data_IF_911776832736
#
_entry.id   IF_911776832736
#
_cell.length_a   1.000
_cell.length_b   1.000
_cell.length_c   1.000
_cell.angle_alpha   90.00
_cell.angle_beta   90.00
_cell.angle_gamma   90.00
#
_symmetry.space_group_name_H-M   'P 1'
#
loop_
_entity.id
_entity.type
_entity.pdbx_description
1 polymer ?
#
# COMPACT_ATOMS: atom_id res chain seq x y z
N UNK A 1 36.93 62.65 45.97
CA UNK A 1 35.97 61.53 46.19
C UNK A 1 35.21 61.18 45.17
N UNK A 2 35.31 60.28 44.32
CA UNK A 2 34.80 59.00 44.49
C UNK A 2 33.12 59.16 44.81
N UNK A 3 32.11 58.65 43.72
CA UNK A 3 31.69 57.26 44.05
C UNK A 3 30.94 56.82 42.52
N UNK A 4 31.70 55.48 41.98
CA UNK A 4 31.33 54.76 41.04
C UNK A 4 30.26 53.69 41.18
N UNK A 5 29.16 53.49 40.71
CA UNK A 5 28.50 53.01 40.94
C UNK A 5 27.90 51.46 39.92
N UNK A 6 28.41 50.58 40.77
CA UNK A 6 28.64 49.10 39.83
C UNK A 6 27.55 48.36 39.82
N UNK A 7 26.79 48.08 38.55
CA UNK A 7 25.72 47.17 38.53
C UNK A 7 25.48 46.11 38.47
N UNK A 8 25.16 45.52 39.26
CA UNK A 8 25.47 43.99 39.77
C UNK A 8 24.69 43.18 38.67
N UNK A 9 24.73 42.28 37.20
CA UNK A 9 24.02 41.44 36.46
C UNK A 9 23.79 40.08 37.10
N UNK A 10 22.96 39.82 37.69
CA UNK A 10 22.53 38.63 38.48
C UNK A 10 22.35 37.51 37.48
N UNK A 11 22.96 36.42 36.58
CA UNK A 11 22.11 35.20 35.32
C UNK A 11 21.17 34.39 36.57
N UNK A 12 19.76 34.33 36.47
CA UNK A 12 18.58 33.64 36.69
C UNK A 12 19.11 32.71 35.71
N UNK A 13 19.78 31.41 36.35
CA UNK A 13 20.10 29.93 35.98
C UNK A 13 18.06 29.41 36.36
N UNK A 14 16.90 29.49 35.23
CA UNK A 14 16.52 28.61 35.62
C UNK A 14 16.55 27.48 34.87
N UNK A 15 16.23 26.56 36.40
CA UNK A 15 16.24 25.21 36.45
C UNK A 15 15.10 24.46 35.90
N UNK A 16 14.72 24.29 34.70
CA UNK A 16 13.16 23.83 34.05
C UNK A 16 13.77 21.86 34.88
N UNK A 17 13.12 21.72 35.81
CA UNK A 17 12.80 20.20 36.39
C UNK A 17 11.42 20.02 35.13
N UNK A 18 12.07 18.85 34.21
CA UNK A 18 11.13 18.04 33.43
C UNK A 18 10.39 17.42 34.54
N UNK A 19 9.43 17.11 34.49
CA UNK A 19 8.44 15.97 35.35
C UNK A 19 8.54 14.79 34.22
N UNK A 20 8.73 13.80 34.26
CA UNK A 20 8.74 12.62 32.96
C UNK A 20 7.81 12.09 33.77
N UNK A 21 6.73 12.04 33.14
CA UNK A 21 5.55 11.31 33.70
C UNK A 21 6.00 9.72 32.99
N UNK A 22 6.19 9.28 34.48
CA UNK A 22 6.87 7.10 34.48
C UNK A 22 4.81 6.75 33.57
N UNK A 23 5.06 7.00 32.52
CA UNK A 23 4.32 5.63 31.82
C UNK A 23 4.64 4.43 31.93
N UNK A 24 3.50 3.48 32.17
CA UNK A 24 4.07 2.30 32.81
C UNK A 24 4.49 1.75 31.45
N UNK A 25 5.79 1.35 30.79
CA UNK A 25 6.12 0.30 29.89
C UNK A 25 5.10 -0.91 30.40
N UNK A 26 4.61 -1.47 29.77
CA UNK A 26 4.09 -2.50 29.21
C UNK A 26 5.35 -2.79 28.91
N UNK A 27 5.47 -4.46 28.94
CA UNK A 27 6.84 -4.88 28.51
C UNK A 27 5.83 -5.13 27.38
N UNK A 28 5.82 -5.04 25.90
CA UNK A 28 5.68 -5.47 25.14
C UNK A 28 6.63 -6.94 24.95
N UNK A 29 6.53 -7.96 24.65
CA UNK A 29 6.56 -9.10 25.02
C UNK A 29 6.80 -9.05 23.11
N UNK A 30 8.26 -8.88 22.63
CA UNK A 30 8.12 -9.09 21.17
C UNK A 30 8.14 -10.67 21.42
N UNK A 31 7.17 -11.33 21.24
CA UNK A 31 6.80 -12.53 20.58
C UNK A 31 8.01 -13.20 19.78
N UNK A 32 8.80 -14.03 19.69
CA UNK A 32 9.45 -14.23 18.65
C UNK A 32 8.62 -15.23 18.15
N UNK A 33 7.57 -14.66 16.92
CA UNK A 33 7.02 -15.69 16.26
C UNK A 33 8.21 -16.27 15.27
N UNK A 34 8.80 -17.48 15.59
CA UNK A 34 8.98 -18.04 14.37
C UNK A 34 8.89 -17.54 13.28
N UNK A 35 10.11 -16.55 12.58
CA UNK A 35 10.09 -15.86 11.19
C UNK A 35 9.60 -17.18 10.04
N UNK A 36 10.51 -18.48 10.69
CA UNK A 36 10.20 -19.40 9.73
C UNK A 36 9.30 -20.20 9.82
N UNK A 37 8.49 -19.74 10.60
CA UNK A 37 6.78 -20.38 10.55
C UNK A 37 5.91 -19.85 9.67
N UNK A 38 6.17 -18.48 9.65
CA UNK A 38 5.32 -17.77 8.68
C UNK A 38 5.73 -17.45 7.00
N UNK A 39 7.28 -17.47 6.88
CA UNK A 39 7.64 -18.45 5.65
C UNK A 39 7.08 -19.48 5.10
N UNK A 40 7.35 -20.66 5.92
CA UNK A 40 6.81 -21.93 5.36
C UNK A 40 5.46 -22.26 5.04
N UNK A 41 4.31 -21.39 6.04
CA UNK A 41 2.56 -20.87 5.91
C UNK A 41 2.65 -20.66 4.28
N UNK A 42 3.38 -19.39 3.76
CA UNK A 42 3.39 -18.41 2.30
C UNK A 42 3.71 -19.30 1.69
N UNK A 43 4.68 -20.07 1.57
CA UNK A 43 5.44 -20.65 0.71
C UNK A 43 4.52 -21.87 0.39
N UNK A 44 3.89 -22.36 0.93
CA UNK A 44 2.54 -23.21 0.66
C UNK A 44 1.71 -23.17 -0.51
N UNK A 45 1.42 -21.65 -0.42
CA UNK A 45 0.13 -21.24 -1.20
C UNK A 45 0.64 -20.00 -2.64
N UNK A 46 1.88 -19.80 -2.49
CA UNK A 46 2.69 -18.78 -3.56
C UNK A 46 2.57 -19.40 -4.91
N UNK A 47 1.55 -18.81 -6.01
CA UNK A 47 1.53 -18.82 -7.62
C UNK A 47 2.99 -18.64 -7.71
N UNK A 48 3.12 -19.06 -8.78
CA UNK A 48 4.48 -18.53 -9.53
C UNK A 48 4.20 -17.78 -10.93
N UNK A 49 5.02 -17.24 -11.10
CA UNK A 49 5.26 -15.95 -12.36
C UNK A 49 4.72 -17.14 -13.43
N UNK A 50 5.07 -18.61 -13.52
CA UNK A 50 4.54 -19.18 -14.76
C UNK A 50 3.12 -19.65 -14.60
N UNK A 51 2.75 -19.64 -13.27
CA UNK A 51 1.31 -19.78 -12.95
C UNK A 51 0.05 -18.56 -12.95
N UNK A 52 1.02 -17.37 -12.73
CA UNK A 52 0.08 -16.62 -13.03
C UNK A 52 0.15 -16.10 -14.87
N UNK A 53 1.13 -15.97 -15.16
CA UNK A 53 1.37 -16.39 -16.57
C UNK A 53 0.15 -17.44 -17.70
N UNK A 54 -0.10 -18.39 -17.09
CA UNK A 54 -1.02 -19.61 -17.14
C UNK A 54 -2.51 -18.87 -17.01
N UNK A 55 -2.88 -18.54 -15.82
CA UNK A 55 -3.80 -17.91 -15.07
C UNK A 55 -4.51 -16.65 -16.20
N UNK A 56 -3.53 -15.79 -15.98
CA UNK A 56 -4.18 -14.78 -17.26
C UNK A 56 -4.84 -14.84 -18.75
N UNK A 57 -4.40 -15.94 -18.90
CA UNK A 57 -5.42 -16.80 -20.24
C UNK A 57 -6.46 -17.16 -20.66
N UNK A 58 -6.63 -17.33 -18.92
CA UNK A 58 -7.92 -17.98 -18.36
C UNK A 58 -8.75 -16.91 -17.68
N UNK A 59 -8.58 -15.70 -17.17
CA UNK A 59 -8.93 -14.61 -16.55
C UNK A 59 -9.83 -13.77 -17.24
N UNK A 60 -11.10 -13.50 -17.13
CA UNK A 60 -11.30 -12.73 -18.38
C UNK A 60 -12.15 -11.14 -17.05
N UNK A 61 -12.41 -10.07 -17.65
CA UNK A 61 -13.18 -9.29 -16.98
C UNK A 61 -14.38 -8.69 -17.45
N UNK A 62 -15.62 -9.37 -16.74
CA UNK A 62 -16.87 -9.06 -17.74
C UNK A 62 -17.20 -7.63 -17.49
N UNK A 63 -17.07 -6.99 -19.11
CA UNK A 63 -17.79 -6.10 -18.97
C UNK A 63 -18.94 -5.37 -18.65
N UNK A 64 -20.03 -6.11 -18.61
CA UNK A 64 -21.39 -5.86 -17.81
C UNK A 64 -21.47 -5.55 -16.13
N UNK A 65 -20.76 -6.65 -15.80
CA UNK A 65 -20.52 -6.54 -14.31
C UNK A 65 -19.10 -6.18 -13.66
N UNK A 66 -18.51 -5.78 -14.51
CA UNK A 66 -17.05 -5.29 -13.94
C UNK A 66 -16.44 -6.13 -12.74
N UNK A 67 -16.79 -7.09 -13.08
CA UNK A 67 -16.20 -8.22 -12.60
C UNK A 67 -15.39 -8.85 -12.96
N UNK A 68 -13.80 -9.92 -12.34
CA UNK A 68 -13.03 -11.09 -12.88
C UNK A 68 -14.12 -12.35 -13.13
N UNK A 69 -13.69 -12.94 -13.63
CA UNK A 69 -14.32 -14.50 -13.68
C UNK A 69 -13.12 -15.35 -14.26
N UNK A 70 -13.04 -16.33 -13.84
CA UNK A 70 -11.70 -17.87 -14.44
C UNK A 70 -12.74 -18.43 -15.24
N UNK A 71 -12.24 -19.17 -16.12
CA UNK A 71 -12.76 -20.14 -17.24
C UNK A 71 -12.33 -21.43 -16.45
N UNK A 72 -14.14 -22.27 -16.48
CA UNK A 72 -13.57 -23.97 -16.19
C UNK A 72 -12.33 -24.01 -16.63
N UNK A 73 -11.98 -24.21 -17.80
CA UNK A 73 -10.85 -24.83 -18.54
C UNK A 73 -9.57 -24.62 -18.31
N UNK A 74 -9.18 -23.82 -17.23
CA UNK A 74 -8.03 -23.71 -16.17
C UNK A 74 -7.95 -25.28 -15.60
N UNK A 75 -9.02 -25.97 -15.24
CA UNK A 75 -8.42 -27.29 -14.42
C UNK A 75 -7.99 -28.29 -15.49
N UNK A 76 -7.95 -27.52 -16.83
CA UNK A 76 -7.19 -28.91 -17.25
C UNK A 76 -6.13 -28.33 -17.94
N UNK A 77 -5.28 -27.57 -17.02
CA UNK A 77 -3.94 -26.49 -16.93
C UNK A 77 -3.05 -26.44 -15.92
N UNK A 78 -3.73 -26.29 -14.98
CA UNK A 78 -3.45 -26.33 -13.14
C UNK A 78 -3.76 -27.48 -12.35
N UNK A 79 -3.09 -27.29 -11.05
CA UNK A 79 -3.94 -28.09 -10.42
C UNK A 79 -5.22 -27.58 -9.99
N UNK A 80 -5.89 -28.76 -9.35
CA UNK A 80 -7.10 -28.00 -8.62
C UNK A 80 -6.50 -27.11 -7.14
N UNK A 81 -5.81 -27.49 -6.65
CA UNK A 81 -4.62 -26.81 -5.15
C UNK A 81 -4.87 -25.29 -6.25
N UNK A 82 -3.63 -25.14 -7.12
CA UNK A 82 -3.84 -24.12 -7.75
C UNK A 82 -4.87 -23.32 -8.42
N UNK A 83 -5.82 -23.86 -9.12
CA UNK A 83 -7.21 -23.27 -9.53
C UNK A 83 -8.00 -22.79 -8.10
N UNK A 84 -7.72 -23.36 -6.89
CA UNK A 84 -8.74 -22.92 -5.72
C UNK A 84 -7.89 -21.77 -5.45
N UNK A 85 -6.70 -21.34 -5.11
CA UNK A 85 -5.83 -20.29 -4.76
C UNK A 85 -5.89 -18.91 -5.75
N UNK A 86 -6.16 -19.65 -7.03
CA UNK A 86 -6.69 -17.97 -7.84
C UNK A 86 -8.32 -18.00 -8.09
N UNK A 87 -8.59 -18.96 -7.23
CA UNK A 87 -10.16 -18.84 -7.51
C UNK A 87 -9.67 -17.36 -6.07
N UNK A 88 -9.56 -17.81 -5.00
CA UNK A 88 -9.76 -17.17 -3.67
C UNK A 88 -8.96 -15.43 -4.07
N UNK A 89 -7.59 -15.11 -5.07
CA UNK A 89 -7.43 -14.42 -5.58
C UNK A 89 -8.39 -13.46 -6.01
N UNK A 90 -9.06 -14.19 -6.95
CA UNK A 90 -10.16 -13.31 -8.04
C UNK A 90 -11.88 -13.13 -7.12
N UNK A 91 -12.10 -13.66 -6.19
CA UNK A 91 -13.43 -13.40 -5.17
C UNK A 91 -12.37 -12.32 -4.36
N UNK A 92 -11.47 -12.07 -3.59
CA UNK A 92 -10.93 -11.10 -3.22
C UNK A 92 -10.80 -9.87 -3.80
N UNK A 93 -10.37 -9.73 -5.33
CA UNK A 93 -10.30 -9.08 -6.33
C UNK A 93 -11.37 -8.37 -6.53
N UNK A 94 -12.98 -9.01 -6.88
CA UNK A 94 -13.78 -8.83 -7.00
C UNK A 94 -14.81 -8.02 -5.62
N UNK A 95 -14.17 -8.13 -4.53
CA UNK A 95 -14.61 -7.65 -3.00
C UNK A 95 -14.04 -6.06 -3.06
N UNK A 96 -12.24 -5.71 -3.26
CA UNK A 96 -12.32 -4.49 -4.01
C UNK A 96 -12.87 -4.10 -5.14
N UNK A 97 -13.25 -4.78 -5.91
CA UNK A 97 -14.17 -3.66 -7.20
C UNK A 97 -15.28 -3.05 -6.49
N UNK A 98 -16.16 -4.32 -5.41
CA UNK A 98 -17.44 -3.63 -4.70
C UNK A 98 -16.74 -1.88 -4.52
N UNK A 99 -15.67 -2.30 -3.45
CA UNK A 99 -15.56 -1.06 -2.60
C UNK A 99 -14.98 0.23 -3.06
N UNK A 100 -14.14 -0.13 -4.44
CA UNK A 100 -13.93 0.95 -4.98
C UNK A 100 -14.76 1.23 -6.04
N UNK A 101 -16.07 1.06 -6.50
CA UNK A 101 -17.04 1.59 -7.14
C UNK A 101 -17.84 2.28 -6.37
N UNK A 102 -17.54 2.54 -4.81
CA UNK A 102 -18.28 3.46 -3.89
C UNK A 102 -17.40 4.26 -3.63
N UNK A 103 -16.08 4.53 -3.81
CA UNK A 103 -15.16 5.35 -3.29
C UNK A 103 -14.90 6.38 -4.50
N UNK A 104 -14.79 7.50 -4.26
CA UNK A 104 -15.08 9.17 -5.01
C UNK A 104 -13.31 9.39 -4.67
N UNK A 105 -12.62 8.98 -4.17
CA UNK A 105 -11.76 9.53 -3.53
C UNK A 105 -10.47 9.72 -4.52
N UNK A 106 -10.58 8.81 -6.14
CA UNK A 106 -9.18 9.04 -6.67
C UNK A 106 -9.95 7.95 -8.02
N UNK A 107 -9.55 8.10 -9.03
CA UNK A 107 -9.71 6.79 -10.40
C UNK A 107 -9.55 5.45 -10.06
N UNK A 108 -10.02 4.57 -9.71
CA UNK A 108 -9.76 3.21 -9.60
C UNK A 108 -10.10 1.93 -11.32
N UNK A 109 -9.37 1.44 -11.93
CA UNK A 109 -9.30 1.05 -12.91
C UNK A 109 -9.76 -0.43 -12.34
N UNK A 110 -10.59 -1.57 -13.13
CA UNK A 110 -10.36 -2.93 -13.13
C UNK A 110 -9.14 -3.04 -14.28
N UNK A 111 -8.57 -4.04 -14.71
CA UNK A 111 -7.24 -4.23 -15.61
C UNK A 111 -7.70 -5.46 -16.02
N UNK A 112 -8.03 -6.10 -17.64
CA UNK A 112 -8.45 -7.05 -17.89
C UNK A 112 -7.41 -8.12 -18.57
N UNK A 113 -6.89 -8.95 -18.13
CA UNK A 113 -5.88 -9.47 -17.97
C UNK A 113 -5.22 -10.03 -19.11
N UNK A 114 -6.64 -10.20 -20.29
CA UNK A 114 -6.09 -10.79 -21.58
C UNK A 114 -6.15 -9.90 -22.96
N UNK A 115 -6.94 -8.75 -22.28
CA UNK A 115 -6.50 -8.04 -23.61
C UNK A 115 -5.59 -6.33 -22.93
N UNK A 116 -5.47 -6.32 -21.52
CA UNK A 116 -4.77 -5.24 -21.08
C UNK A 116 -5.45 -4.32 -21.02
N UNK A 117 -6.86 -4.10 -21.22
CA UNK A 117 -8.06 -2.72 -21.35
C UNK A 117 -7.96 -2.51 -20.22
N UNK A 118 -8.53 -1.36 -19.71
CA UNK A 118 -8.69 -0.53 -18.37
C UNK A 118 -9.96 -0.21 -18.15
N UNK A 119 -10.70 -0.71 -17.14
CA UNK A 119 -12.28 0.13 -17.20
C UNK A 119 -12.15 0.90 -15.74
N UNK A 120 -13.14 1.60 -16.11
CA UNK A 120 -12.98 2.77 -15.03
C UNK A 120 -14.42 2.26 -13.89
N UNK A 121 -14.33 2.09 -12.69
CA UNK A 121 -14.91 1.96 -11.78
C UNK A 121 -15.88 2.87 -10.60
N UNK A 122 -15.08 4.26 -10.99
CA UNK A 122 -16.01 5.27 -10.02
C UNK A 122 -15.26 6.85 -11.43
N UNK A 123 -16.29 7.41 -10.86
CA UNK A 123 -16.63 8.75 -11.42
C UNK A 123 -14.98 9.64 -10.46
N UNK A 124 -14.52 10.21 -10.49
CA UNK A 124 -13.63 11.18 -9.90
C UNK A 124 -12.82 12.01 -10.90
N UNK A 125 -12.95 13.46 -10.14
CA UNK A 125 -12.44 14.98 -10.80
C UNK A 125 -10.80 14.76 -10.54
N UNK A 126 -10.35 14.55 -11.68
CA UNK A 126 -8.90 14.64 -11.22
C UNK A 126 -8.09 16.12 -11.66
N UNK A 127 -7.84 16.42 -10.43
CA UNK A 127 -6.67 17.61 -10.84
C UNK A 127 -5.60 17.51 -11.13
N UNK A 128 -4.78 18.26 -11.96
CA UNK A 128 -3.63 17.90 -12.86
C UNK A 128 -2.67 17.93 -11.87
N UNK A 129 -1.27 17.28 -11.68
CA UNK A 129 -0.11 17.25 -10.91
C UNK A 129 0.40 16.63 -11.71
N UNK A 130 1.96 16.80 -11.10
CA UNK A 130 3.14 15.47 -11.40
C UNK A 130 2.69 14.24 -11.17
N UNK A 131 2.69 13.25 -12.00
CA UNK A 131 2.37 11.94 -12.01
C UNK A 131 0.86 12.29 -11.44
N UNK A 132 0.02 10.83 -11.55
CA UNK A 132 -1.14 10.59 -11.37
C UNK A 132 -1.43 9.85 -9.95
N UNK A 133 -2.33 10.23 -8.91
CA UNK A 133 -2.83 9.22 -8.06
C UNK A 133 -4.02 8.37 -9.31
N UNK A 134 -3.78 7.69 -8.85
CA UNK A 134 -4.91 6.15 -9.47
C UNK A 134 -4.72 5.01 -8.86
N UNK A 135 -5.69 4.08 -9.06
CA UNK A 135 -5.34 2.32 -8.70
C UNK A 135 -5.82 1.56 -9.71
N UNK A 136 -5.06 0.72 -10.43
CA UNK A 136 -5.84 -0.39 -11.30
C UNK A 136 -5.50 -1.57 -10.31
N UNK A 137 -6.74 -2.11 -10.29
CA UNK A 137 -6.88 -3.81 -9.74
C UNK A 137 -6.47 -4.70 -11.14
N UNK A 138 -5.85 -5.75 -10.78
CA UNK A 138 -5.70 -6.93 -11.52
C UNK A 138 -5.98 -7.94 -10.31
N UNK A 139 -7.04 -9.34 -11.08
CA UNK A 139 -7.48 -10.11 -10.37
C UNK A 139 -6.65 -10.84 -9.05
N UNK A 140 -4.79 -10.56 -9.14
CA UNK A 140 -4.53 -10.71 -8.14
C UNK A 140 -3.31 -9.77 -7.60
N UNK A 141 -3.89 -8.93 -7.86
CA UNK A 141 -2.30 -7.53 -7.01
C UNK A 141 -3.64 -6.15 -7.66
N UNK A 142 -3.35 -5.13 -6.32
CA UNK A 142 -3.45 -3.78 -6.89
C UNK A 142 -1.90 -3.09 -7.23
N UNK A 143 -2.26 -2.26 -8.39
CA UNK A 143 -1.20 -1.51 -9.07
C UNK A 143 -1.67 0.20 -8.11
N UNK A 144 -1.01 0.53 -7.08
CA UNK A 144 -1.05 1.92 -6.84
C UNK A 144 -0.33 3.41 -7.20
N UNK A 145 -0.57 4.00 -8.07
CA UNK A 145 0.12 5.01 -8.60
C UNK A 145 0.12 6.38 -6.87
N UNK A 146 0.96 6.56 -7.28
CA UNK A 146 1.37 8.18 -6.44
C UNK A 146 1.91 9.05 -6.90
N UNK A 147 0.91 10.60 -6.68
CA UNK A 147 2.02 12.13 -7.73
C UNK A 147 2.90 12.32 -7.02
N UNK A 148 3.77 12.88 -7.19
CA UNK A 148 4.69 13.63 -6.65
C UNK A 148 4.78 13.32 -5.31
N UNK A 149 3.60 14.17 -4.74
CA UNK A 149 3.19 14.76 -3.35
C UNK A 149 3.39 13.42 -2.48
N UNK A 150 1.76 12.81 -3.03
CA UNK A 150 1.46 11.72 -2.03
C UNK A 150 3.15 10.43 -1.78
N UNK A 151 3.75 10.62 -3.09
CA UNK A 151 5.04 9.85 -3.13
C UNK A 151 6.02 10.24 -1.94
N UNK A 152 6.27 11.64 -1.78
CA UNK A 152 6.70 12.04 -0.53
C UNK A 152 6.08 12.06 0.83
N UNK A 153 4.85 11.83 0.82
CA UNK A 153 3.74 11.78 1.97
C UNK A 153 4.54 10.33 2.72
N UNK A 154 3.97 9.37 1.77
CA UNK A 154 4.64 8.11 2.01
C UNK A 154 5.90 7.87 2.41
N UNK A 155 6.83 7.87 1.67
CA UNK A 155 8.28 8.12 1.96
C UNK A 155 8.33 8.76 3.19
N UNK A 156 7.79 9.81 3.99
CA UNK A 156 8.04 10.27 4.92
C UNK A 156 6.91 9.95 6.39
N UNK A 157 6.54 8.46 5.97
CA UNK A 157 5.48 7.82 6.89
C UNK A 157 4.31 8.41 7.31
N UNK A 158 3.95 9.06 6.26
CA UNK A 158 2.41 9.51 6.42
C UNK A 158 1.66 8.87 6.48
N UNK A 159 1.03 8.37 7.28
CA UNK A 159 -0.05 6.89 6.88
C UNK A 159 -1.33 7.78 7.23
N UNK A 160 -1.87 8.76 7.54
CA UNK A 160 -2.85 9.82 7.26
C UNK A 160 -3.18 10.77 6.34
N UNK A 161 -1.78 11.09 5.80
CA UNK A 161 -1.81 12.08 3.87
C UNK A 161 -2.39 10.62 2.78
N UNK A 162 -2.25 9.49 2.85
CA UNK A 162 -2.09 8.56 2.23
C UNK A 162 -3.19 7.43 2.17
N UNK A 163 -3.72 7.44 3.08
CA UNK A 163 -4.80 6.37 4.00
C UNK A 163 -5.46 6.02 3.69
N UNK A 164 -6.87 7.26 2.86
CA UNK A 164 -7.91 7.28 1.92
C UNK A 164 -7.58 6.56 0.37
N UNK A 165 -6.20 6.80 0.17
CA UNK A 165 -6.31 6.08 -1.34
C UNK A 165 -5.64 5.38 -1.39
N UNK A 166 -4.58 4.50 -0.44
CA UNK A 166 -4.60 3.00 -0.51
C UNK A 166 -5.43 2.10 0.32
N UNK A 167 -6.26 2.82 1.16
CA UNK A 167 -7.71 2.24 1.43
C UNK A 167 -8.43 1.47 0.39
N UNK A 168 -8.64 1.94 -0.62
CA UNK A 168 -9.22 0.82 -1.68
C UNK A 168 -8.79 0.80 -2.31
N UNK A 169 -7.24 -0.29 -2.58
CA UNK A 169 -6.25 -0.95 -2.56
C UNK A 169 -6.09 -2.57 -1.15
N UNK A 170 -6.08 -1.94 -0.50
CA UNK A 170 -6.18 -2.71 0.88
C UNK A 170 -7.04 -2.37 2.06
N UNK A 171 -6.71 -3.86 2.79
CA UNK A 171 -7.08 -3.02 4.09
C UNK A 171 -7.05 -2.15 4.98
N UNK A 172 -7.35 -1.24 5.93
CA UNK A 172 -6.67 -0.58 6.77
C UNK A 172 -5.30 -0.70 7.16
N UNK A 173 -5.40 -2.25 7.93
CA UNK A 173 -4.10 -2.73 8.40
C UNK A 173 -3.14 -2.43 7.66
N UNK A 174 -3.30 -3.13 6.14
CA UNK A 174 -2.25 -3.14 4.99
C UNK A 174 -1.72 -1.89 4.61
N UNK A 175 -2.82 -0.05 4.76
CA UNK A 175 -2.21 1.17 4.79
C UNK A 175 -0.75 1.26 5.13
N UNK A 176 -0.70 0.59 6.68
CA UNK A 176 -0.03 1.22 7.33
C UNK A 176 1.66 0.02 7.00
N UNK A 177 1.60 -1.24 6.83
CA UNK A 177 2.45 -2.17 5.97
C UNK A 177 3.10 -1.29 4.63
N UNK A 178 1.97 -1.05 4.11
CA UNK A 178 2.52 -0.06 2.42
C UNK A 178 3.21 0.87 2.72
N UNK A 179 2.71 2.58 3.73
CA UNK A 179 3.69 3.08 4.08
C UNK A 179 4.85 2.79 4.56
N UNK A 180 4.77 2.07 5.57
CA UNK A 180 5.85 1.33 6.09
C UNK A 180 7.12 1.03 5.12
N UNK A 181 6.65 0.50 4.36
CA UNK A 181 7.22 -0.31 3.04
C UNK A 181 8.15 1.02 2.48
N UNK A 182 7.45 1.78 1.67
CA UNK A 182 7.58 2.55 1.14
C UNK A 182 8.58 3.72 1.74
N UNK A 183 8.18 4.11 2.92
CA UNK A 183 9.02 4.84 3.63
C UNK A 183 10.33 4.45 4.02
N UNK A 184 11.03 3.11 4.29
CA UNK A 184 11.77 2.26 4.19
C UNK A 184 12.80 2.15 2.69
N UNK A 185 12.03 1.87 1.56
CA UNK A 185 12.74 2.30 0.44
C UNK A 185 13.21 3.53 -0.27
N UNK A 186 12.48 4.54 -0.03
CA UNK A 186 12.46 6.16 -0.80
C UNK A 186 12.43 7.31 0.89
N UNK A 187 13.01 6.93 2.38
CA UNK A 187 12.37 8.12 2.86
C UNK A 187 13.77 8.73 3.12
N UNK A 188 14.52 8.36 2.40
CA UNK A 188 16.47 8.97 2.71
C UNK A 188 16.10 10.49 1.65
N UNK A 189 15.02 10.11 0.94
CA UNK A 189 15.40 10.64 -0.26
C UNK A 189 13.97 11.75 -0.63
N UNK A 190 13.05 11.54 0.75
CA UNK A 190 11.82 12.01 0.95
C UNK A 190 11.95 13.63 -0.03
N UNK A 191 12.37 14.43 0.62
CA UNK A 191 12.41 15.64 -0.13
C UNK A 191 13.24 16.24 -1.29
N UNK A 192 13.40 15.30 -2.11
CA UNK A 192 14.36 15.66 -3.11
C UNK A 192 13.26 14.71 -4.29
N UNK A 193 11.98 14.00 -4.16
CA UNK A 193 11.39 13.45 -4.98
C UNK A 193 10.66 14.49 -5.60
N UNK A 194 10.31 13.83 -7.47
CA UNK A 194 10.03 15.05 -8.00
C UNK A 194 8.89 14.78 -8.95
N UNK A 195 8.92 13.30 -9.27
CA UNK A 195 8.23 12.50 -10.28
C UNK A 195 7.22 11.39 -9.25
N UNK A 196 6.16 10.93 -9.87
CA UNK A 196 5.36 9.79 -8.68
C UNK A 196 5.99 8.06 -8.99
N UNK A 197 5.80 7.76 -8.08
CA UNK A 197 5.77 5.92 -8.18
C UNK A 197 4.59 5.28 -8.38
N UNK A 198 5.03 4.15 -8.65
CA UNK A 198 3.73 3.11 -8.92
C UNK A 198 4.15 2.08 -7.81
N UNK A 199 3.37 1.25 -7.41
CA UNK A 199 3.79 0.13 -6.31
C UNK A 199 2.60 -1.31 -6.62
N UNK A 200 2.73 -2.32 -7.24
CA UNK A 200 2.17 -3.46 -6.85
C UNK A 200 1.96 -4.82 -5.75
N UNK A 201 0.74 -3.80 -5.07
CA UNK A 201 0.45 -4.89 -3.38
C UNK A 201 -0.66 -6.03 -3.91
N UNK A 202 0.37 -7.08 -3.46
CA UNK A 202 -0.67 -8.34 -3.47
C UNK A 202 -1.57 -8.38 -2.46
N UNK A 203 -2.59 -9.19 -3.23
CA UNK A 203 -3.72 -9.12 -1.87
C UNK A 203 -3.84 -10.12 -0.86
N UNK A 204 -3.08 -11.34 -0.71
CA UNK A 204 -2.51 -12.49 0.17
C UNK A 204 -1.72 -11.48 1.10
N UNK A 205 -0.69 -11.53 0.63
CA UNK A 205 0.43 -11.15 1.48
C UNK A 205 0.44 -9.48 1.51
N UNK A 206 -0.51 -9.36 1.04
CA UNK A 206 -0.43 -7.42 1.30
C UNK A 206 0.95 -6.99 1.45
N UNK A 207 1.82 -7.63 0.88
CA UNK A 207 3.39 -7.01 0.09
C UNK A 207 3.58 -6.74 -1.10
N UNK A 208 4.51 -5.97 -0.82
CA UNK A 208 5.12 -5.26 -2.29
C UNK A 208 5.86 -6.08 -3.08
N UNK A 209 5.44 -6.18 -4.02
CA UNK A 209 5.82 -7.29 -5.56
C UNK A 209 6.83 -6.18 -6.34
N UNK A 210 5.96 -5.71 -6.89
CA UNK A 210 7.02 -4.21 -7.67
C UNK A 210 7.03 -3.31 -7.41
N UNK A 211 8.14 -2.22 -7.79
CA UNK A 211 7.47 -0.88 -7.83
C UNK A 211 8.26 0.09 -8.78
N UNK A 212 8.16 1.29 -9.12
CA UNK A 212 8.99 2.37 -9.99
C UNK A 212 8.18 3.64 -9.84
N UNK A 213 9.67 4.23 -10.61
CA UNK A 213 8.69 5.74 -10.79
C UNK A 213 7.82 6.27 -11.99
N UNK A 214 7.07 6.45 -11.99
CA UNK A 214 6.01 7.41 -13.51
C UNK A 214 6.60 8.18 -14.37
#
# INVERSE_FOLDING_TARGET
MNHKTVKLITPVMGLSLLLSTLAPVIPVSANETNESAVEEAASQYALTDVDIGIANQYITLNATSNNFSVSPSISNVLSSEKVNIINAFVATANTFIKTAKMDISMPVYAIDPSTGKGVLLNHVATLRSAGKNDITLHWNYARIYLNAENTRLAAMGSVGGIGGLVTAATSSVGVGVFVGAVSGILGYKASGIKDGTWWDVNFFTTSITKWGWQ
#
